data_IF_431018829516
#
_entry.id   IF_431018829516
#
_cell.length_a   1.000
_cell.length_b   1.000
_cell.length_c   1.000
_cell.angle_alpha   90.00
_cell.angle_beta   90.00
_cell.angle_gamma   90.00
#
_symmetry.space_group_name_H-M   'P 1'
#
loop_
_entity.id
_entity.type
_entity.pdbx_description
1 polymer ?
#
# COMPACT_ATOMS: atom_id res chain seq x y z
N UNK A 1 -38.73 -19.21 33.55
CA UNK A 1 -37.78 -20.33 33.24
C UNK A 1 -37.00 -21.04 34.30
N UNK A 2 -36.65 -22.38 34.80
CA UNK A 2 -36.09 -22.47 35.99
C UNK A 2 -34.42 -22.99 35.41
N UNK A 3 -33.46 -21.99 36.46
CA UNK A 3 -31.82 -22.19 35.53
C UNK A 3 -31.34 -23.02 36.74
N UNK A 4 -30.24 -23.35 36.31
CA UNK A 4 -29.50 -24.57 36.85
C UNK A 4 -27.73 -23.84 37.24
N UNK A 5 -27.41 -23.51 38.49
CA UNK A 5 -26.17 -23.01 38.81
C UNK A 5 -25.17 -24.18 38.93
N UNK A 6 -23.95 -24.19 38.04
CA UNK A 6 -22.97 -24.78 37.83
C UNK A 6 -21.64 -24.81 37.29
N UNK A 7 -20.55 -25.29 38.29
CA UNK A 7 -19.01 -24.95 37.17
C UNK A 7 -18.62 -25.27 36.16
N UNK A 8 -18.87 -24.83 35.51
CA UNK A 8 -18.00 -24.96 34.13
C UNK A 8 -16.74 -25.48 34.05
N UNK A 9 -16.13 -26.40 32.78
CA UNK A 9 -14.93 -26.73 32.62
C UNK A 9 -14.13 -26.24 32.70
N UNK A 10 -14.47 -24.94 32.12
CA UNK A 10 -13.06 -23.64 32.75
C UNK A 10 -12.70 -22.95 33.57
N UNK A 11 -13.67 -23.27 34.80
CA UNK A 11 -13.97 -23.02 36.27
C UNK A 11 -14.38 -21.71 36.43
N UNK A 12 -15.35 -21.11 35.62
CA UNK A 12 -16.13 -20.39 35.73
C UNK A 12 -17.44 -20.69 36.20
N UNK A 13 -18.14 -20.15 37.34
CA UNK A 13 -19.44 -20.26 37.95
C UNK A 13 -20.64 -20.00 36.86
N UNK A 14 -21.47 -20.54 36.44
CA UNK A 14 -22.36 -20.61 35.19
C UNK A 14 -23.37 -20.81 35.54
N UNK A 15 -24.98 -20.21 34.63
CA UNK A 15 -26.10 -20.66 34.88
C UNK A 15 -26.55 -20.86 33.52
N UNK A 16 -27.51 -22.18 33.17
CA UNK A 16 -28.21 -22.54 31.89
C UNK A 16 -29.27 -22.55 32.15
N UNK A 17 -30.35 -22.64 31.29
CA UNK A 17 -31.68 -23.08 31.46
C UNK A 17 -32.04 -24.46 31.66
N UNK A 18 -32.41 -25.74 32.64
CA UNK A 18 -32.35 -26.57 32.70
C UNK A 18 -32.52 -27.69 31.91
N UNK A 19 -33.26 -27.13 30.89
CA UNK A 19 -33.62 -28.21 29.59
C UNK A 19 -32.25 -28.42 28.49
N UNK A 20 -31.29 -27.26 28.94
CA UNK A 20 -30.51 -27.71 27.67
C UNK A 20 -29.48 -27.99 28.28
N UNK A 21 -28.32 -29.03 27.35
CA UNK A 21 -27.80 -30.39 27.53
C UNK A 21 -26.30 -29.37 28.10
N UNK A 22 -25.75 -29.80 28.92
CA UNK A 22 -24.12 -29.41 29.44
C UNK A 22 -23.13 -29.43 28.51
N UNK A 23 -22.84 -30.16 27.25
CA UNK A 23 -22.16 -30.14 25.98
C UNK A 23 -22.48 -29.30 25.16
N UNK A 24 -23.50 -28.60 25.40
CA UNK A 24 -23.85 -27.18 24.06
C UNK A 24 -23.70 -26.20 24.81
N UNK A 25 -23.18 -25.39 26.61
CA UNK A 25 -23.00 -25.01 26.93
C UNK A 25 -21.90 -24.31 26.31
N UNK A 26 -21.55 -22.65 26.25
CA UNK A 26 -20.84 -21.97 26.19
C UNK A 26 -20.33 -20.63 27.16
N UNK A 27 -20.11 -20.78 27.23
CA UNK A 27 -19.29 -20.04 29.31
C UNK A 27 -19.39 -18.40 28.76
N UNK A 28 -19.54 -17.84 28.75
CA UNK A 28 -20.20 -16.64 29.37
C UNK A 28 -19.16 -15.57 29.89
N UNK A 29 -18.10 -16.09 30.46
CA UNK A 29 -17.20 -15.56 30.56
C UNK A 29 -16.28 -14.90 29.85
N UNK A 30 -15.50 -13.51 30.40
CA UNK A 30 -14.61 -13.07 29.38
C UNK A 30 -13.56 -13.75 29.36
N UNK A 31 -12.83 -13.73 28.34
CA UNK A 31 -11.18 -14.82 28.79
C UNK A 31 -10.34 -14.13 29.37
N UNK A 32 -10.08 -14.91 30.33
CA UNK A 32 -9.16 -14.77 31.41
C UNK A 32 -7.57 -14.00 31.01
N UNK A 33 -7.63 -14.63 30.04
CA UNK A 33 -5.53 -14.70 29.19
C UNK A 33 -5.51 -12.47 28.84
N UNK A 34 -4.51 -12.30 28.99
CA UNK A 34 -4.23 -11.08 28.05
C UNK A 34 -3.40 -10.91 27.06
N UNK A 35 -3.29 -10.32 25.92
CA UNK A 35 -2.75 -10.02 24.59
C UNK A 35 -1.09 -10.19 24.71
N UNK A 36 -0.32 -9.98 24.28
CA UNK A 36 1.21 -9.65 24.13
C UNK A 36 1.62 -8.21 24.55
N UNK A 37 0.39 -7.30 24.11
CA UNK A 37 0.28 -5.99 24.33
C UNK A 37 0.13 -5.69 25.63
N UNK A 38 -0.12 -6.46 25.95
CA UNK A 38 -0.89 -5.97 28.34
C UNK A 38 -2.43 -6.19 27.95
N UNK A 39 -3.25 -5.87 26.43
CA UNK A 39 -4.45 -5.83 27.16
C UNK A 39 -5.49 -6.93 26.87
N UNK A 40 -6.62 -6.95 27.82
CA UNK A 40 -7.24 -8.18 27.94
C UNK A 40 -7.82 -8.79 26.62
N UNK A 41 -8.00 -9.70 26.26
CA UNK A 41 -8.33 -10.62 25.03
C UNK A 41 -10.16 -10.53 25.26
N UNK A 42 -10.19 -9.77 23.95
CA UNK A 42 -11.92 -9.33 23.45
C UNK A 42 -12.82 -10.63 23.43
N UNK A 43 -12.48 -11.93 23.63
CA UNK A 43 -13.20 -13.02 23.30
C UNK A 43 -13.78 -13.50 24.40
N UNK A 44 -14.86 -14.69 24.45
CA UNK A 44 -15.01 -15.20 25.54
C UNK A 44 -14.42 -16.82 25.99
N UNK A 45 -14.77 -16.59 26.99
CA UNK A 45 -13.79 -17.87 27.73
C UNK A 45 -13.94 -18.82 26.98
N UNK A 46 -13.43 -20.01 26.28
CA UNK A 46 -13.30 -21.04 25.62
C UNK A 46 -12.92 -20.86 24.11
N UNK A 47 -13.38 -19.56 23.84
CA UNK A 47 -12.48 -19.27 22.75
C UNK A 47 -11.63 -19.25 21.94
N UNK A 48 -10.66 -19.62 20.94
CA UNK A 48 -8.90 -19.22 20.72
C UNK A 48 -8.96 -17.06 20.79
N UNK A 49 -7.59 -17.12 21.63
CA UNK A 49 -7.97 -15.73 21.78
C UNK A 49 -7.61 -15.12 20.83
N UNK A 50 -7.85 -13.83 20.68
CA UNK A 50 -7.59 -13.17 19.79
C UNK A 50 -6.40 -12.42 19.12
N UNK A 51 -5.64 -12.62 18.03
CA UNK A 51 -4.15 -12.51 17.71
C UNK A 51 -4.12 -11.47 17.22
N UNK A 52 -5.08 -10.11 17.18
CA UNK A 52 -4.77 -8.75 17.33
C UNK A 52 -5.30 -8.11 18.23
N UNK A 53 -4.87 -7.24 18.95
CA UNK A 53 -5.29 -6.63 19.78
C UNK A 53 -6.59 -4.76 19.12
N UNK A 54 -7.60 -5.13 19.67
CA UNK A 54 -8.63 -3.33 18.80
C UNK A 54 -7.99 -2.28 19.51
N UNK A 55 -7.84 -2.58 20.81
CA UNK A 55 -7.22 -1.21 21.64
C UNK A 55 -5.88 -0.77 20.75
N UNK A 56 -4.99 -1.85 20.86
CA UNK A 56 -3.77 -1.32 20.21
C UNK A 56 -3.87 -0.92 18.83
N UNK A 57 -5.27 -0.98 17.80
CA UNK A 57 -5.51 -1.00 16.39
C UNK A 57 -6.06 0.54 16.59
N UNK A 58 -6.95 0.50 17.17
CA UNK A 58 -7.57 2.01 17.58
C UNK A 58 -6.91 3.20 17.84
N UNK A 59 -6.18 3.12 19.14
CA UNK A 59 -4.79 3.70 19.59
C UNK A 59 -4.24 4.14 18.41
N UNK A 60 -3.50 3.50 17.76
CA UNK A 60 -2.84 3.31 16.33
C UNK A 60 -3.52 4.22 15.47
N UNK A 61 -4.86 4.36 14.87
CA UNK A 61 -5.35 4.77 14.26
C UNK A 61 -5.40 6.42 14.65
N UNK A 62 -5.73 6.10 15.79
CA UNK A 62 -6.04 7.85 16.45
C UNK A 62 -4.46 8.58 16.06
N UNK A 63 -3.69 8.03 16.66
CA UNK A 63 -2.26 8.44 16.66
C UNK A 63 -1.83 9.09 14.70
N UNK A 64 -2.46 8.14 14.18
CA UNK A 64 -2.34 8.10 12.49
C UNK A 64 -2.87 9.72 12.35
N UNK A 65 -4.59 9.89 12.42
CA UNK A 65 -5.36 11.00 12.27
C UNK A 65 -4.86 11.81 12.95
N UNK A 66 -4.33 12.05 14.32
CA UNK A 66 -3.60 13.19 14.73
C UNK A 66 -2.59 13.49 14.11
N UNK A 67 -1.68 12.71 13.88
CA UNK A 67 -0.42 12.77 12.88
C UNK A 67 -0.72 13.65 11.18
N UNK A 68 -1.98 13.18 10.49
CA UNK A 68 -2.15 13.06 9.66
C UNK A 68 -3.09 15.01 10.11
N UNK A 69 -3.92 15.48 10.77
CA UNK A 69 -4.45 16.49 11.24
C UNK A 69 -3.03 17.59 11.28
N UNK A 70 -2.41 17.02 12.03
CA UNK A 70 -1.10 18.22 12.11
C UNK A 70 -0.27 18.30 10.67
N UNK A 71 0.01 17.07 9.96
CA UNK A 71 0.53 17.12 8.83
C UNK A 71 -1.03 18.46 7.85
N UNK A 72 -1.40 18.61 7.56
CA UNK A 72 -2.57 19.34 7.06
C UNK A 72 -2.30 20.49 7.50
N UNK A 73 -2.52 21.48 8.95
CA UNK A 73 -2.06 22.28 9.21
C UNK A 73 -0.68 22.69 8.76
N UNK A 74 0.30 22.07 9.36
CA UNK A 74 1.90 22.65 8.93
C UNK A 74 1.77 22.88 7.28
N UNK A 75 1.58 21.44 6.64
CA UNK A 75 0.73 22.26 4.74
C UNK A 75 0.41 23.51 4.49
N UNK A 76 -0.78 23.84 5.57
CA UNK A 76 -1.54 24.85 5.48
C UNK A 76 -0.55 26.16 5.43
N UNK A 77 0.10 25.94 6.73
CA UNK A 77 1.39 27.01 6.85
C UNK A 77 2.43 27.21 5.63
N UNK A 78 2.89 26.17 5.03
CA UNK A 78 3.67 25.93 4.04
C UNK A 78 3.35 26.86 2.37
N UNK A 79 1.76 26.26 2.25
CA UNK A 79 1.33 26.79 1.36
C UNK A 79 1.31 28.59 1.08
N UNK A 80 0.61 28.90 2.41
CA UNK A 80 0.74 30.18 2.65
C UNK A 80 2.09 31.17 2.69
N UNK A 81 3.04 30.25 3.23
CA UNK A 81 4.32 30.94 3.16
C UNK A 81 4.83 31.03 1.58
N UNK A 82 5.03 30.01 0.50
CA UNK A 82 4.97 29.89 -0.60
C UNK A 82 4.47 30.47 -1.57
N UNK A 83 3.43 31.25 -1.33
CA UNK A 83 2.29 32.12 -2.24
C UNK A 83 3.42 33.59 -1.61
N UNK A 84 3.51 33.41 -0.68
CA UNK A 84 3.77 34.93 0.41
C UNK A 84 5.46 35.41 -0.33
N UNK A 85 6.12 34.13 -0.75
CA UNK A 85 7.25 34.01 -1.04
C UNK A 85 7.33 33.93 -2.92
N UNK A 86 6.47 33.59 -3.63
CA UNK A 86 6.50 33.40 -5.06
C UNK A 86 7.53 32.23 -5.07
N UNK A 87 7.43 31.02 -4.64
CA UNK A 87 8.28 30.15 -4.98
C UNK A 87 7.07 28.67 -4.96
N UNK A 88 7.27 27.93 -6.00
CA UNK A 88 6.46 26.96 -6.29
C UNK A 88 6.50 25.93 -5.26
N UNK A 89 5.87 25.39 -5.46
CA UNK A 89 4.94 23.96 -4.25
C UNK A 89 5.51 22.56 -5.22
N UNK A 90 5.50 22.16 -6.53
CA UNK A 90 5.04 21.72 -7.26
C UNK A 90 6.21 21.52 -8.30
N UNK A 91 6.06 20.42 -8.76
CA UNK A 91 7.07 20.06 -9.78
C UNK A 91 6.74 20.95 -10.98
N UNK A 92 8.01 22.26 -12.06
CA UNK A 92 7.81 22.67 -12.94
C UNK A 92 6.72 22.52 -14.21
N UNK A 93 6.53 20.71 -14.01
CA UNK A 93 5.93 20.20 -15.26
C UNK A 93 4.49 19.95 -15.49
N UNK A 94 4.13 20.60 -14.41
CA UNK A 94 2.25 20.51 -13.89
C UNK A 94 1.79 21.84 -14.61
N UNK A 95 0.44 21.52 -15.17
CA UNK A 95 0.19 22.73 -16.04
C UNK A 95 -0.49 23.99 -14.72
N UNK A 96 -0.65 24.79 -14.93
CA UNK A 96 -1.06 26.20 -14.24
C UNK A 96 -2.58 26.13 -13.85
N UNK A 97 -3.14 24.61 -13.89
CA UNK A 97 -4.50 24.94 -13.57
C UNK A 97 -5.12 25.26 -12.00
N UNK A 98 -5.88 25.63 -11.87
CA UNK A 98 -7.00 26.77 -11.10
C UNK A 98 -7.16 25.36 -9.79
N UNK A 99 -7.36 24.40 -10.44
CA UNK A 99 -8.26 22.71 -9.91
C UNK A 99 -6.74 22.58 -9.03
N UNK A 100 -7.44 21.61 -7.77
CA UNK A 100 -6.79 20.66 -6.85
C UNK A 100 -6.55 19.71 -7.59
N UNK A 101 -7.56 18.83 -8.54
CA UNK A 101 -7.07 17.82 -9.23
C UNK A 101 -7.11 17.89 -10.72
N UNK A 102 -6.56 17.83 -11.51
CA UNK A 102 -6.17 17.70 -13.00
C UNK A 102 -5.35 16.35 -13.16
N UNK A 103 -5.65 16.01 -14.69
CA UNK A 103 -5.21 14.99 -15.66
C UNK A 103 -4.97 15.58 -16.66
N UNK A 104 -3.67 16.06 -16.79
CA UNK A 104 -3.26 16.14 -18.06
C UNK A 104 -2.35 15.11 -18.91
N UNK A 105 -3.28 15.01 -20.41
CA UNK A 105 -2.98 14.35 -21.92
C UNK A 105 -1.29 14.29 -21.65
N UNK A 106 -0.21 13.62 -21.19
CA UNK A 106 1.20 13.74 -21.17
C UNK A 106 1.81 12.87 -22.95
N UNK A 107 0.40 12.47 -23.46
CA UNK A 107 0.95 11.14 -24.42
C UNK A 107 1.73 11.15 -25.12
N UNK A 108 1.68 12.77 -26.05
CA UNK A 108 2.88 12.79 -27.12
C UNK A 108 4.30 12.65 -26.38
N UNK A 109 4.68 13.42 -25.04
CA UNK A 109 6.09 13.58 -24.77
C UNK A 109 6.16 11.97 -23.96
N UNK A 110 5.59 11.19 -23.49
CA UNK A 110 5.69 10.15 -22.39
C UNK A 110 5.66 8.95 -23.37
N UNK A 111 4.90 9.00 -24.57
CA UNK A 111 4.76 7.60 -25.37
C UNK A 111 5.56 6.70 -25.70
N UNK A 112 6.69 6.92 -25.77
CA UNK A 112 7.66 6.15 -26.03
C UNK A 112 8.69 5.88 -24.82
N UNK A 113 8.57 6.52 -23.69
CA UNK A 113 9.14 5.88 -22.50
C UNK A 113 8.33 4.99 -21.66
N UNK A 114 7.25 5.52 -21.81
CA UNK A 114 5.77 4.22 -21.42
C UNK A 114 6.18 3.02 -21.32
N UNK A 115 5.85 3.44 -23.11
CA UNK A 115 5.66 1.69 -23.75
C UNK A 115 7.31 1.34 -23.44
N UNK A 116 8.27 1.80 -23.70
CA UNK A 116 9.48 1.12 -23.58
C UNK A 116 10.18 0.08 -22.33
N UNK A 117 9.18 1.40 -20.87
CA UNK A 117 8.66 0.92 -19.62
C UNK A 117 7.54 -0.35 -19.49
N UNK A 118 7.02 -0.62 -20.13
CA UNK A 118 5.87 -1.33 -19.86
C UNK A 118 6.24 -2.98 -20.93
N UNK A 119 7.33 -2.77 -22.16
CA UNK A 119 7.98 -3.48 -22.79
C UNK A 119 8.97 -4.28 -22.01
N UNK A 120 9.90 -3.53 -20.84
CA UNK A 120 11.47 -3.39 -20.54
C UNK A 120 10.78 -4.26 -18.99
N UNK A 121 10.18 -4.24 -18.64
CA UNK A 121 9.44 -4.98 -17.39
C UNK A 121 8.03 -5.54 -17.81
N UNK A 122 7.91 -6.59 -18.80
CA UNK A 122 6.81 -7.67 -19.14
C UNK A 122 7.42 -8.62 -19.28
N UNK A 123 7.39 -9.35 -18.40
CA UNK A 123 7.71 -10.60 -18.68
C UNK A 123 6.29 -11.57 -19.24
N UNK A 124 6.41 -11.74 -20.72
CA UNK A 124 5.75 -12.23 -21.83
C UNK A 124 4.85 -13.76 -21.06
N UNK A 125 5.94 -14.52 -20.40
CA UNK A 125 5.02 -15.83 -20.28
C UNK A 125 4.23 -16.04 -19.05
N UNK A 126 4.57 -14.67 -18.00
CA UNK A 126 3.20 -14.92 -16.73
C UNK A 126 2.13 -13.67 -17.63
N UNK A 127 1.80 -13.46 -18.98
CA UNK A 127 0.58 -12.69 -19.35
C UNK A 127 -0.36 -13.64 -19.48
N UNK A 128 -1.48 -12.75 -19.06
CA UNK A 128 -2.83 -13.63 -19.27
C UNK A 128 -3.08 -15.26 -17.99
N UNK A 129 -2.55 -15.48 -17.63
CA UNK A 129 -2.08 -16.58 -16.45
C UNK A 129 -2.02 -16.47 -15.14
N UNK A 130 -2.10 -16.72 -13.97
CA UNK A 130 -1.67 -16.09 -12.70
C UNK A 130 -2.25 -16.46 -11.55
N UNK A 131 -2.38 -16.47 -10.64
CA UNK A 131 -3.52 -17.06 -9.34
C UNK A 131 -4.36 -15.23 -8.93
N UNK A 132 -3.81 -14.49 -9.50
CA UNK A 132 -4.46 -12.62 -9.10
C UNK A 132 -5.48 -12.32 -10.66
N UNK A 133 -5.06 -13.01 -11.45
CA UNK A 133 -5.89 -13.01 -13.12
C UNK A 133 -7.01 -12.60 -12.87
N UNK A 134 -7.45 -11.38 -13.29
CA UNK A 134 -9.11 -11.28 -13.14
C UNK A 134 -9.86 -11.39 -14.54
N UNK A 135 -8.87 -11.54 -15.82
CA UNK A 135 -9.14 -11.21 -17.15
C UNK A 135 -8.20 -12.19 -17.71
N UNK A 136 -8.58 -13.38 -18.06
CA UNK A 136 -7.67 -14.28 -18.47
C UNK A 136 -7.64 -14.17 -19.90
N UNK A 137 -6.96 -14.63 -20.78
CA UNK A 137 -6.73 -14.78 -22.24
C UNK A 137 -5.57 -14.39 -23.16
N UNK A 138 -4.87 -14.74 -24.08
CA UNK A 138 -3.99 -15.05 -25.12
C UNK A 138 -3.63 -13.74 -25.77
N UNK A 139 -2.17 -13.51 -25.18
CA UNK A 139 -2.23 -12.48 -25.41
C UNK A 139 -0.17 -12.34 -25.40
N UNK A 140 0.41 -11.28 -25.74
CA UNK A 140 1.80 -11.53 -25.80
C UNK A 140 2.60 -9.88 -25.33
N UNK A 141 1.95 -8.98 -25.51
CA UNK A 141 2.47 -7.52 -25.53
C UNK A 141 1.30 -6.94 -24.31
N UNK A 142 1.70 -6.09 -24.34
CA UNK A 142 1.15 -4.63 -23.67
C UNK A 142 1.21 -3.10 -24.46
N UNK A 143 0.48 -2.92 -25.28
CA UNK A 143 0.32 -1.84 -25.92
C UNK A 143 -0.03 -1.00 -25.52
N UNK A 144 0.82 0.61 -25.35
CA UNK A 144 0.79 1.97 -24.78
C UNK A 144 -0.19 2.60 -25.58
N UNK A 145 -1.35 2.95 -25.20
CA UNK A 145 -2.84 3.73 -26.21
C UNK A 145 -2.74 5.24 -25.59
N UNK A 146 -2.26 5.40 -24.34
CA UNK A 146 -2.50 7.03 -23.43
C UNK A 146 -2.13 7.45 -21.97
N UNK A 147 -1.58 7.97 -22.01
CA UNK A 147 -0.97 8.47 -20.42
C UNK A 147 -1.29 9.62 -20.13
N UNK A 148 -1.72 9.59 -18.82
CA UNK A 148 -2.38 10.73 -18.29
C UNK A 148 -1.43 10.98 -17.13
N UNK A 149 -0.54 12.74 -16.64
CA UNK A 149 -0.45 12.77 -15.91
C UNK A 149 -1.44 13.14 -14.77
N UNK A 150 -1.21 13.03 -13.30
CA UNK A 150 -2.47 13.03 -12.24
C UNK A 150 -1.35 13.97 -11.81
N UNK A 151 -2.13 15.39 -11.61
CA UNK A 151 -1.52 16.57 -10.88
C UNK A 151 -2.58 17.05 -9.63
N UNK A 152 -2.30 15.41 -8.84
CA UNK A 152 -3.34 16.19 -7.43
C UNK A 152 -2.31 17.25 -6.29
N UNK A 153 -2.41 18.40 -6.04
CA UNK A 153 -2.02 19.09 -5.20
C UNK A 153 -1.73 18.59 -3.67
N UNK A 154 -3.49 18.52 -3.60
CA UNK A 154 -2.90 17.94 -1.66
C UNK A 154 -2.59 16.63 -1.64
N UNK A 155 -2.64 15.89 -2.33
CA UNK A 155 -1.66 14.54 -2.45
C UNK A 155 -0.70 14.54 -2.76
N UNK A 156 0.09 15.32 -3.52
CA UNK A 156 1.56 15.28 -3.83
C UNK A 156 2.03 16.22 -2.30
N UNK A 157 1.34 17.21 -1.94
CA UNK A 157 1.94 17.69 -0.58
C UNK A 157 1.88 16.84 0.67
N UNK A 158 0.84 16.01 0.35
CA UNK A 158 1.12 15.04 1.71
C UNK A 158 2.13 13.93 1.52
N UNK A 159 2.62 14.08 0.38
CA UNK A 159 3.41 12.92 -0.40
C UNK A 159 4.93 13.24 0.03
N UNK A 160 5.14 15.05 -0.13
CA UNK A 160 6.16 15.49 0.09
C UNK A 160 6.53 15.65 1.75
N UNK A 161 5.05 16.05 2.19
CA UNK A 161 5.39 15.54 4.10
C UNK A 161 6.09 14.41 4.33
N UNK A 162 5.55 13.31 3.84
CA UNK A 162 5.42 12.15 4.39
C UNK A 162 7.43 11.73 3.72
N UNK A 163 7.97 12.31 2.95
CA UNK A 163 9.14 12.19 2.38
C UNK A 163 9.97 12.98 3.70
N UNK A 164 9.82 13.98 3.90
CA UNK A 164 10.90 14.62 4.89
C UNK A 164 10.65 14.39 6.28
N UNK A 165 9.62 13.18 6.58
CA UNK A 165 9.83 12.34 7.44
C UNK A 165 10.82 11.34 7.29
N UNK A 166 10.63 10.36 6.54
CA UNK A 166 11.88 9.67 5.81
C UNK A 166 13.64 9.91 5.74
N UNK A 167 13.49 11.30 5.36
CA UNK A 167 15.03 11.65 5.54
C UNK A 167 15.67 11.60 6.63
N UNK A 168 14.53 12.12 7.53
CA UNK A 168 14.86 11.86 9.19
C UNK A 168 15.39 10.24 9.48
N UNK A 169 14.82 9.16 8.96
CA UNK A 169 15.19 7.83 9.30
C UNK A 169 16.85 7.84 8.32
N UNK A 170 17.73 8.13 9.21
CA UNK A 170 19.16 7.84 8.91
C UNK A 170 19.87 6.13 8.61
N UNK A 171 20.03 5.46 7.78
CA UNK A 171 20.45 4.00 7.73
C UNK A 171 21.38 4.31 8.68
N UNK A 172 21.08 3.13 9.70
CA UNK A 172 22.42 3.38 10.52
C UNK A 172 23.04 2.01 10.01
N UNK A 173 24.08 2.56 10.26
CA UNK A 173 25.80 2.11 9.43
C UNK A 173 26.02 0.86 9.53
N UNK A 174 25.37 0.27 10.52
CA UNK A 174 25.37 -1.43 10.77
C UNK A 174 23.86 -2.49 10.21
N UNK A 175 22.51 -1.98 9.85
CA UNK A 175 21.90 -2.49 9.00
C UNK A 175 22.24 -3.14 7.62
N UNK A 176 22.59 -4.18 7.56
CA UNK A 176 22.66 -5.44 6.83
C UNK A 176 21.07 -6.12 5.99
N UNK A 177 20.30 -4.75 5.72
CA UNK A 177 19.36 -5.18 3.74
C UNK A 177 20.18 -4.94 2.95
N UNK A 178 21.37 -4.87 2.79
CA UNK A 178 21.26 -3.85 1.10
C UNK A 178 20.05 -4.63 0.06
N UNK A 179 19.32 -3.69 -0.24
CA UNK A 179 18.80 -3.51 -1.42
C UNK A 179 19.36 -3.03 -2.38
N UNK A 180 20.51 -3.99 -2.34
CA UNK A 180 21.97 -3.66 -3.24
C UNK A 180 20.90 -4.46 -4.72
N UNK A 181 20.66 -3.25 -5.35
CA UNK A 181 21.24 -3.33 -6.68
C UNK A 181 20.64 -4.44 -7.44
N UNK A 182 20.03 -5.16 -7.44
CA UNK A 182 18.94 -5.89 -8.56
C UNK A 182 17.80 -5.17 -9.00
N UNK A 183 18.14 -4.11 -9.37
CA UNK A 183 17.79 -3.02 -9.07
C UNK A 183 16.08 -2.72 -9.66
N UNK A 184 14.90 -2.37 -9.05
CA UNK A 184 13.86 -2.00 -9.41
C UNK A 184 13.88 -2.70 -11.07
N UNK A 185 12.89 -3.03 -11.47
CA UNK A 185 13.08 -3.40 -12.99
C UNK A 185 12.62 -2.26 -13.91
N UNK A 186 11.47 -1.14 -13.34
CA UNK A 186 11.22 0.02 -13.23
C UNK A 186 12.99 0.85 -13.72
N UNK A 187 13.43 1.11 -12.61
CA UNK A 187 14.20 2.10 -12.46
C UNK A 187 15.63 1.43 -13.52
N UNK A 188 15.60 0.41 -13.78
CA UNK A 188 16.54 -0.28 -14.93
C UNK A 188 16.05 0.23 -16.13
N UNK A 189 14.71 -0.11 -16.35
CA UNK A 189 14.23 0.42 -17.86
C UNK A 189 13.72 1.39 -17.63
N UNK A 190 14.06 2.79 -16.74
CA UNK A 190 14.23 3.92 -16.35
C UNK A 190 15.91 4.46 -17.00
N UNK A 191 16.45 3.96 -16.83
CA UNK A 191 18.35 4.20 -16.56
C UNK A 191 18.24 5.32 -17.37
N UNK A 192 18.87 6.85 -17.26
CA UNK A 192 19.12 7.51 -17.99
C UNK A 192 17.62 8.53 -18.56
N UNK A 193 16.21 8.22 -18.11
CA UNK A 193 15.35 8.88 -18.76
C UNK A 193 15.31 10.14 -17.77
N UNK A 194 14.41 10.97 -18.58
CA UNK A 194 13.86 12.16 -17.47
C UNK A 194 13.42 11.67 -16.40
N UNK A 195 12.68 10.42 -16.21
CA UNK A 195 11.76 10.33 -15.09
C UNK A 195 12.46 9.61 -14.16
N UNK A 196 13.61 9.28 -14.55
CA UNK A 196 14.52 8.37 -13.47
C UNK A 196 15.50 9.61 -12.40
N UNK A 197 15.76 10.94 -13.32
CA UNK A 197 16.57 12.00 -12.73
C UNK A 197 15.40 12.74 -12.12
N UNK A 198 14.10 12.30 -11.85
CA UNK A 198 13.48 13.19 -10.81
C UNK A 198 13.39 12.41 -9.33
N UNK A 199 13.30 11.43 -9.22
CA UNK A 199 13.77 10.10 -7.88
C UNK A 199 14.68 10.61 -7.48
N UNK A 200 14.65 10.69 -5.82
CA UNK A 200 15.28 11.04 -4.50
C UNK A 200 15.90 9.50 -4.27
N UNK A 201 17.13 8.97 -4.55
CA UNK A 201 18.02 8.14 -3.89
C UNK A 201 18.00 7.98 -2.21
N UNK A 202 17.92 8.98 -1.51
CA UNK A 202 18.05 9.39 -0.31
C UNK A 202 16.79 8.83 0.80
N UNK A 203 15.71 8.42 -0.17
CA UNK A 203 14.33 7.88 0.54
C UNK A 203 14.04 6.50 -0.51
N UNK A 204 15.11 6.18 -1.49
CA UNK A 204 14.85 5.45 -1.94
C UNK A 204 13.44 5.56 -3.36
N UNK A 205 13.24 6.34 -3.69
CA UNK A 205 12.21 7.13 -4.33
C UNK A 205 12.33 6.25 -5.57
N UNK A 206 11.10 5.42 -6.02
CA UNK A 206 11.34 4.38 -7.54
C UNK A 206 9.73 4.82 -8.52
N UNK A 207 9.76 3.70 -9.10
CA UNK A 207 8.46 4.28 -9.93
C UNK A 207 8.16 2.98 -9.82
N UNK A 208 6.69 2.61 -9.49
CA UNK A 208 6.31 1.02 -9.57
C UNK A 208 4.84 1.25 -9.83
N UNK A 209 4.59 -0.13 -10.51
CA UNK A 209 2.97 -0.31 -10.88
C UNK A 209 2.33 -1.06 -10.00
N UNK A 210 1.16 -0.35 -9.98
CA UNK A 210 -0.18 -0.53 -9.41
C UNK A 210 -1.71 -0.72 -10.50
N UNK A 211 -1.88 -2.24 -10.82
CA UNK A 211 -3.21 -2.17 -10.98
C UNK A 211 -4.42 -2.83 -10.65
N UNK A 212 -5.46 -1.93 -11.03
CA UNK A 212 -6.29 -1.97 -10.65
C UNK A 212 -7.82 -2.07 -11.00
N UNK A 213 -8.83 -1.98 -10.89
CA UNK A 213 -10.21 -1.63 -11.71
C UNK A 213 -10.94 -0.30 -11.82
N UNK A 214 -12.00 0.13 -12.36
CA UNK A 214 -11.50 1.16 -12.74
C UNK A 214 -12.36 1.95 -12.21
N UNK A 215 -13.19 1.63 -10.81
CA UNK A 215 -13.95 2.49 -9.90
C UNK A 215 -13.14 2.38 -8.74
N UNK A 216 -11.86 2.16 -8.62
CA UNK A 216 -10.95 1.81 -7.81
C UNK A 216 -9.84 3.09 -8.25
N UNK A 217 -9.64 2.81 -9.65
CA UNK A 217 -8.43 4.23 -9.99
C UNK A 217 -9.27 5.71 -10.21
N UNK A 218 -9.97 5.74 -10.13
CA UNK A 218 -10.70 6.46 -9.81
C UNK A 218 -11.23 7.59 -8.78
N UNK A 219 -11.34 6.47 -7.26
CA UNK A 219 -10.87 6.80 -6.03
C UNK A 219 -9.61 7.24 -5.65
N UNK A 220 -8.68 6.49 -6.06
CA UNK A 220 -7.33 6.20 -5.99
C UNK A 220 -6.45 7.71 -6.39
N UNK A 221 -7.26 8.19 -7.87
CA UNK A 221 -7.19 9.53 -8.36
C UNK A 221 -7.36 10.81 -7.43
N UNK A 222 -8.60 10.96 -6.87
CA UNK A 222 -9.31 11.55 -5.54
C UNK A 222 -8.39 11.78 -4.35
N UNK A 223 -8.23 10.26 -3.76
CA UNK A 223 -8.01 10.22 -2.01
C UNK A 223 -6.72 9.60 -1.96
N UNK A 224 -5.75 9.11 -3.17
CA UNK A 224 -4.31 8.50 -3.05
C UNK A 224 -4.92 7.43 -2.34
N UNK A 225 -3.80 6.64 -2.25
CA UNK A 225 -3.27 5.12 -1.88
C UNK A 225 -4.01 4.79 -0.27
N UNK A 226 -5.21 4.22 -0.30
CA UNK A 226 -5.70 4.32 1.01
C UNK A 226 -5.66 3.08 1.90
N UNK A 227 -4.70 3.12 2.73
CA UNK A 227 -4.32 1.56 3.47
C UNK A 227 -5.58 1.07 4.42
N UNK A 228 -6.46 1.84 4.65
CA UNK A 228 -7.30 1.32 5.26
C UNK A 228 -8.69 0.82 4.69
N UNK A 229 -8.51 0.78 3.56
CA UNK A 229 -9.61 0.34 2.62
C UNK A 229 -8.74 -1.12 2.42
N UNK A 230 -7.22 -1.24 2.34
CA UNK A 230 -6.74 -2.65 2.20
C UNK A 230 -7.64 -4.17 2.74
N UNK A 231 -7.29 -5.08 2.15
CA UNK A 231 -8.10 -6.41 2.74
C UNK A 231 -7.18 -6.57 3.75
N UNK A 232 -7.16 -7.56 5.09
CA UNK A 232 -6.15 -8.26 5.69
C UNK A 232 -5.96 -9.30 4.94
N UNK A 233 -6.47 -10.00 3.93
CA UNK A 233 -6.01 -11.21 3.64
C UNK A 233 -5.16 -11.56 2.22
N UNK A 234 -4.37 -10.06 2.47
CA UNK A 234 -3.20 -9.92 1.17
C UNK A 234 -2.03 -11.00 2.04
N UNK A 235 -1.47 -11.31 1.06
CA UNK A 235 -0.20 -12.20 1.62
C UNK A 235 1.03 -11.69 2.59
N UNK A 236 1.29 -10.16 2.72
CA UNK A 236 2.05 -9.41 3.52
C UNK A 236 0.72 -8.41 4.31
N UNK A 237 -0.40 -8.77 4.42
CA UNK A 237 -1.49 -8.33 4.93
C UNK A 237 -2.32 -6.63 4.41
N UNK A 238 -2.98 -5.90 4.96
CA UNK A 238 -3.38 -4.59 4.68
C UNK A 238 -3.01 -3.44 4.62
N UNK A 239 -1.74 -3.10 3.34
CA UNK A 239 -0.76 -2.48 2.74
C UNK A 239 -1.69 -2.42 1.58
N UNK A 240 -0.68 -1.31 0.53
CA UNK A 240 -0.73 -1.05 -0.78
C UNK A 240 0.26 -1.28 -0.99
N UNK A 241 -0.33 -2.08 -2.02
CA UNK A 241 0.90 -3.20 -2.90
C UNK A 241 0.88 -2.72 -4.49
N UNK A 242 2.33 -3.03 -5.13
CA UNK A 242 3.03 -2.49 -6.28
C UNK A 242 4.21 -3.64 -6.49
N UNK A 243 4.15 -3.49 -7.55
CA UNK A 243 5.10 -4.26 -8.61
C UNK A 243 6.19 -3.48 -9.48
N UNK A 244 7.12 -3.84 -9.61
CA UNK A 244 7.83 -3.86 -10.21
C UNK A 244 8.10 -4.16 -11.77
N UNK A 245 7.13 -5.33 -12.30
CA UNK A 245 6.99 -5.51 -13.48
C UNK A 245 5.58 -5.63 -14.01
N UNK A 246 5.48 -4.92 -15.16
CA UNK A 246 4.39 -4.62 -15.87
C UNK A 246 2.78 -5.56 -15.70
N UNK A 247 4.06 -7.40 -16.20
CA UNK A 247 2.86 -8.12 -16.69
C UNK A 247 2.43 -8.77 -14.95
N UNK A 248 3.10 -8.60 -13.62
CA UNK A 248 2.19 -8.24 -12.60
C UNK A 248 1.07 -7.51 -12.19
N UNK A 249 1.03 -6.64 -12.26
CA UNK A 249 0.11 -5.59 -12.39
C UNK A 249 -0.81 -5.55 -13.13
N UNK A 250 -0.94 -6.31 -14.24
CA UNK A 250 -1.77 -6.13 -15.50
C UNK A 250 -2.80 -7.38 -15.13
N UNK A 251 -2.35 -8.45 -14.18
CA UNK A 251 -3.06 -10.00 -13.57
C UNK A 251 -4.46 -9.27 -12.79
N UNK A 252 -4.30 -7.96 -12.30
CA UNK A 252 -5.28 -6.94 -11.77
C UNK A 252 -6.15 -6.14 -12.01
N UNK A 253 -6.11 -6.07 -13.77
CA UNK A 253 -6.69 -5.40 -14.41
C UNK A 253 -7.73 -5.68 -15.11
N UNK A 254 -8.73 -5.08 -15.55
CA UNK A 254 -10.23 -5.81 -16.52
C UNK A 254 -10.08 -4.78 -17.33
N UNK A 255 -10.11 -5.00 -18.47
CA UNK A 255 -10.44 -3.67 -19.53
C UNK A 255 -11.78 -3.23 -19.61
N UNK A 256 -12.17 -1.77 -19.92
CA UNK A 256 -13.10 -1.13 -19.88
C UNK A 256 -13.45 -1.71 -21.66
N UNK A 257 -15.01 -1.11 -21.69
CA UNK A 257 -15.79 -1.28 -23.54
C UNK A 257 -15.16 -1.65 -24.68
N UNK A 258 -13.86 -0.79 -24.34
CA UNK A 258 -13.49 -0.66 -25.74
C UNK A 258 -12.08 -1.94 -25.60
N UNK A 259 -11.60 -2.38 -25.20
CA UNK A 259 -11.20 -3.36 -24.52
C UNK A 259 -9.22 -2.34 -24.31
N UNK A 260 -9.80 -1.34 -23.13
CA UNK A 260 -8.99 -0.29 -22.46
C UNK A 260 -8.37 -0.79 -21.23
N UNK A 261 -7.57 -1.26 -20.96
CA UNK A 261 -6.83 -1.44 -19.57
C UNK A 261 -6.10 -0.32 -18.83
N UNK A 262 -6.00 -0.06 -18.06
CA UNK A 262 -5.08 1.24 -16.90
C UNK A 262 -4.32 0.18 -15.95
N UNK A 263 -3.02 1.10 -15.69
CA UNK A 263 -2.57 0.81 -14.73
C UNK A 263 -1.92 2.22 -14.15
N UNK A 264 -1.69 1.98 -12.79
CA UNK A 264 -0.75 3.59 -12.53
C UNK A 264 0.59 3.08 -12.74
N UNK A 265 1.63 3.92 -12.89
CA UNK A 265 2.95 3.97 -12.41
C UNK A 265 3.21 4.85 -11.74
N UNK A 266 3.49 4.96 -10.46
CA UNK A 266 3.16 5.62 -9.13
C UNK A 266 4.83 5.63 -8.66
N UNK A 267 4.74 6.80 -8.17
CA UNK A 267 6.28 7.53 -7.61
C UNK A 267 6.05 6.63 -5.91
N UNK A 268 6.85 6.22 -5.49
CA UNK A 268 7.04 4.89 -3.91
C UNK A 268 8.39 5.22 -3.55
N UNK A 269 8.28 5.77 -2.33
CA UNK A 269 9.30 6.10 -1.16
C UNK A 269 9.15 5.07 -0.82
N UNK A 270 10.24 4.17 -0.44
CA UNK A 270 11.30 2.30 0.39
C UNK A 270 11.64 2.98 1.59
N UNK A 271 12.00 4.03 1.93
CA UNK A 271 12.87 4.35 3.10
C UNK A 271 14.24 4.06 2.69
N UNK A 272 14.72 4.23 4.16
CA UNK A 272 15.73 3.73 4.99
C UNK A 272 16.07 1.99 5.00
N UNK A 273 14.96 2.02 5.56
CA UNK A 273 14.68 0.36 5.77
C UNK A 273 13.50 -0.61 5.42
N UNK A 274 13.93 -1.48 4.80
CA UNK A 274 12.93 -2.51 3.98
C UNK A 274 13.29 -3.99 4.59
N UNK A 275 12.30 -4.37 4.71
CA UNK A 275 11.60 -5.88 5.39
C UNK A 275 11.34 -6.76 3.64
N UNK A 276 12.95 -7.27 3.81
CA UNK A 276 12.65 -8.18 2.93
C UNK A 276 12.30 -9.62 3.78
N UNK A 277 11.10 -10.17 2.79
CA UNK A 277 10.30 -11.46 3.74
C UNK A 277 10.25 -12.85 2.01
N UNK A 278 10.68 -14.00 2.20
CA UNK A 278 9.86 -15.04 1.42
C UNK A 278 9.20 -15.76 1.51
N UNK A 279 7.93 -15.23 2.99
CA UNK A 279 6.77 -15.88 4.18
C UNK A 279 5.69 -14.64 3.63
N UNK A 280 4.94 -15.07 3.67
CA UNK A 280 3.49 -14.14 4.01
C UNK A 280 3.44 -13.78 5.28
N UNK A 281 2.62 -12.67 5.00
CA UNK A 281 3.01 -11.79 6.59
C UNK A 281 1.42 -11.26 6.50
N UNK A 282 0.46 -12.25 7.06
CA UNK A 282 -0.81 -11.90 6.89
C UNK A 282 -1.14 -11.21 8.15
N UNK A 283 -2.64 -10.40 7.92
CA UNK A 283 -3.07 -10.00 8.82
C UNK A 283 -2.06 -8.65 9.67
N UNK A 284 -0.95 -8.38 8.91
CA UNK A 284 -0.13 -6.92 9.20
C UNK A 284 -1.07 -5.31 8.71
N UNK A 285 -1.06 -4.64 9.48
CA UNK A 285 -1.39 -3.20 9.10
C UNK A 285 -0.15 -2.28 9.11
N UNK A 286 0.63 -2.97 9.71
CA UNK A 286 2.18 -1.88 10.23
C UNK A 286 3.50 -3.27 10.07
N UNK A 287 4.46 -2.28 9.72
CA UNK A 287 5.47 -2.90 9.88
C UNK A 287 6.26 -3.16 11.25
N UNK A 288 7.08 -3.95 11.30
CA UNK A 288 7.49 -4.62 13.27
C UNK A 288 8.88 -3.12 13.31
N UNK A 289 9.11 -2.95 14.36
CA UNK A 289 10.30 -2.23 15.12
C UNK A 289 11.18 -3.18 14.32
N UNK A 290 12.46 -2.64 13.87
CA UNK A 290 14.05 -2.90 13.26
C UNK A 290 14.08 -3.27 14.97
N UNK A 291 15.01 -4.98 15.22
CA UNK A 291 15.38 -5.33 16.34
C UNK A 291 16.34 -4.37 16.93
N UNK A 292 16.23 -4.19 18.17
CA UNK A 292 17.27 -2.86 18.73
C UNK A 292 17.41 -1.64 18.70
N UNK A 293 16.43 -1.46 17.85
CA UNK A 293 16.15 0.13 17.62
C UNK A 293 14.20 0.87 18.03
N UNK A 294 14.31 2.11 18.06
CA UNK A 294 12.64 2.49 17.89
C UNK A 294 12.11 2.60 17.00
N UNK A 295 12.95 2.00 15.63
CA UNK A 295 12.65 2.74 13.79
C UNK A 295 11.67 1.23 13.54
N UNK A 296 10.42 1.95 13.10
CA UNK A 296 9.83 1.02 11.94
C UNK A 296 10.73 0.85 10.29
N UNK A 297 10.16 -0.49 9.55
CA UNK A 297 10.66 -0.59 8.42
C UNK A 297 9.53 0.04 8.17
N UNK A 298 10.24 1.08 7.10
CA UNK A 298 9.55 1.64 5.99
C UNK A 298 8.58 1.06 4.86
N UNK A 299 9.02 0.13 4.23
CA UNK A 299 8.22 -0.62 3.24
C UNK A 299 8.83 -2.36 3.51
N UNK A 300 7.74 -2.81 2.92
CA UNK A 300 8.05 -4.25 2.76
C UNK A 300 8.23 -4.79 1.36
N UNK A 301 9.67 -5.39 0.95
CA UNK A 301 9.75 -6.55 -0.20
C UNK A 301 9.28 -8.22 0.16
N UNK A 302 8.20 -8.11 -0.97
CA UNK A 302 7.67 -9.80 -0.61
C UNK A 302 8.27 -10.70 -2.29
N UNK A 303 7.99 -11.87 -1.92
CA UNK A 303 8.03 -12.50 -3.32
C UNK A 303 7.05 -13.49 -3.55
N UNK A 304 6.23 -13.37 -4.29
CA UNK A 304 5.35 -14.09 -4.95
C UNK A 304 5.05 -14.52 -6.44
N UNK A 305 5.23 -16.28 -6.15
CA UNK A 305 5.90 -16.70 -7.12
C UNK A 305 7.33 -16.15 -7.92
N UNK A 306 7.52 -15.62 -8.87
CA UNK A 306 8.23 -14.99 -9.60
C UNK A 306 8.45 -13.22 -9.56
N UNK A 307 7.39 -13.18 -8.70
CA UNK A 307 6.73 -11.75 -8.90
C UNK A 307 7.28 -10.94 -7.42
N UNK A 308 8.13 -9.91 -7.35
CA UNK A 308 8.47 -9.11 -6.34
C UNK A 308 7.11 -7.84 -6.12
N UNK A 309 7.04 -7.99 -4.94
CA UNK A 309 5.49 -7.16 -4.48
C UNK A 309 6.61 -6.47 -3.11
N UNK A 310 5.94 -4.91 -3.08
CA UNK A 310 6.51 -3.77 -2.83
C UNK A 310 5.51 -3.37 -2.01
N UNK A 311 5.65 -3.14 -0.82
CA UNK A 311 3.98 -3.44 0.04
C UNK A 311 4.52 -1.80 1.22
N UNK A 312 3.82 -0.95 0.97
CA UNK A 312 3.75 0.48 1.98
C UNK A 312 2.79 0.32 2.46
N UNK A 313 2.45 0.75 4.12
CA UNK A 313 1.53 0.33 4.90
C UNK A 313 1.00 2.00 5.39
N UNK A 314 1.38 2.94 4.62
CA UNK A 314 0.80 3.94 5.18
C UNK A 314 0.87 5.06 3.10
N UNK A 315 -0.31 5.35 2.91
CA UNK A 315 -0.81 6.05 1.68
C UNK A 315 0.06 7.09 1.31
N UNK A 316 0.71 7.54 2.29
CA UNK A 316 1.31 9.01 1.75
C UNK A 316 2.52 8.55 1.62
N UNK A 317 3.52 7.63 1.20
CA UNK A 317 4.45 6.94 0.91
C UNK A 317 4.49 6.82 -0.52
N UNK A 318 3.16 6.47 -1.33
CA UNK A 318 3.12 6.44 -3.00
C UNK A 318 2.49 7.78 -3.23
N UNK A 319 2.66 8.12 -4.46
CA UNK A 319 2.04 9.45 -5.66
C UNK A 319 1.48 8.98 -6.18
N UNK A 320 0.59 8.72 -6.93
CA UNK A 320 -0.66 8.29 -8.27
C UNK A 320 0.25 9.13 -9.12
N UNK A 321 1.18 8.94 -9.66
CA UNK A 321 1.71 9.96 -10.80
C UNK A 321 1.42 10.03 -12.11
N UNK A 322 1.44 8.78 -12.72
CA UNK A 322 0.76 8.36 -13.83
C UNK A 322 -0.43 7.00 -14.26
N UNK A 323 -1.39 7.68 -15.00
CA UNK A 323 -2.00 6.43 -15.33
C UNK A 323 -1.97 6.08 -16.96
N UNK A 324 -1.63 5.08 -17.10
CA UNK A 324 -1.31 4.44 -18.26
C UNK A 324 -2.33 3.17 -18.52
N UNK A 325 -2.96 4.17 -19.85
CA UNK A 325 -3.92 3.39 -20.84
C UNK A 325 -3.16 2.52 -21.87
N UNK A 326 -3.58 1.34 -21.94
CA UNK A 326 -3.13 0.38 -22.24
C UNK A 326 -3.82 -1.05 -23.12
N UNK A 327 -3.21 -2.04 -24.53
CA UNK A 327 -4.47 -2.53 -24.70
C UNK A 327 -3.36 -3.99 -24.69
N UNK A 328 -4.37 -5.02 -24.50
CA UNK A 328 -3.61 -6.62 -25.08
C UNK A 328 -3.45 -6.87 -26.29
N UNK A 329 -2.26 -7.45 -26.61
CA UNK A 329 -1.78 -7.47 -27.89
C UNK A 329 -1.31 -8.81 -27.99
N UNK A 330 -2.14 -9.15 -29.44
CA UNK A 330 -1.27 -10.75 -30.02
C UNK A 330 -0.01 -10.98 -30.09
#
# INVERSE_FOLDING_TARGET
QIKVNFTAQCGHNCSRPCYLEEGSFVCPAACSRGLPCGHPCPHQCGQPCAQECQVCVEELQQRREQEEALLEEQLKKLIKKAKKKKFSLYPCTWSESSSDMHRADVTGELRELMQHLLDGTCNTSALGTGKDQKQPGAYSGLEMVKVEQIENRTLFLQYRSRYLQLLKDKPEAKSHTELDSKGVATGQSLKRSSLAAQLDPNVRECYLFHGTKAETAEAIIATGFEERLAKLNGLYGAGNYFADKSSKSDQYTVSNSGGVHFMFVARVMLGAHVFDTKKTCNEKRILDLIPGTHVRYSALLGLSGHHREFVVYDGHQAYPEYLVHYRHTK
#
